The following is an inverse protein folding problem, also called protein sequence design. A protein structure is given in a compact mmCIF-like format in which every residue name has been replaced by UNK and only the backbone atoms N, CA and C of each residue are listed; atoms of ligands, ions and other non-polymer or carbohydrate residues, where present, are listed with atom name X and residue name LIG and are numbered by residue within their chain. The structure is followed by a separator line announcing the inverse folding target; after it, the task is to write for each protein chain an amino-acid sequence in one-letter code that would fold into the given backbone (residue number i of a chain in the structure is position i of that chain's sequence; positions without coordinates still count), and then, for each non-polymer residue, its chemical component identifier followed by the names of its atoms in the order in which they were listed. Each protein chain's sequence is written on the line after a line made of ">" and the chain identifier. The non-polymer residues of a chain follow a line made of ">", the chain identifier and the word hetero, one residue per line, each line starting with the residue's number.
data_IF_586638158098
#
_entry.id   IF_586638158098
#
_cell.length_a   1.000
_cell.length_b   1.000
_cell.length_c   1.000
_cell.angle_alpha   90.00
_cell.angle_beta   90.00
_cell.angle_gamma   90.00
#
_symmetry.space_group_name_H-M   'P 1'
#
loop_
_entity.id
_entity.type
_entity.pdbx_description
1 polymer ?
#
# COMPACT_ATOMS: atom_id res chain seq x y z
N UNK A 1 -15.25 -17.67 50.37
CA UNK A 1 -16.06 -17.45 49.40
C UNK A 1 -15.31 -16.86 48.42
N UNK A 2 -14.41 -17.63 47.50
CA UNK A 2 -13.49 -16.73 46.57
C UNK A 2 -14.34 -15.78 45.42
N UNK A 3 -14.61 -14.27 44.90
CA UNK A 3 -14.71 -13.73 44.41
C UNK A 3 -13.61 -14.41 43.35
N UNK A 4 -14.38 -14.94 42.16
CA UNK A 4 -14.13 -15.04 40.76
C UNK A 4 -13.89 -13.45 40.34
N UNK A 5 -12.71 -12.43 40.11
CA UNK A 5 -12.80 -11.45 39.08
C UNK A 5 -12.57 -12.24 37.37
N UNK A 6 -13.48 -12.31 36.82
CA UNK A 6 -13.88 -12.67 35.80
C UNK A 6 -12.93 -11.76 34.65
N UNK A 7 -11.91 -12.39 33.92
CA UNK A 7 -11.64 -11.00 33.21
C UNK A 7 -11.90 -9.86 32.13
N UNK A 8 -12.44 -9.34 31.66
CA UNK A 8 -13.31 -8.19 30.79
C UNK A 8 -12.42 -8.26 29.87
N UNK A 9 -13.27 -9.57 29.30
CA UNK A 9 -13.42 -9.64 27.50
C UNK A 9 -13.44 -8.34 27.01
N UNK A 10 -12.39 -8.22 25.95
CA UNK A 10 -12.94 -6.88 25.28
C UNK A 10 -14.05 -6.98 24.61
N UNK A 11 -15.34 -6.50 25.21
CA UNK A 11 -16.60 -6.21 24.31
C UNK A 11 -16.02 -5.43 23.06
N UNK A 12 -16.35 -5.60 22.18
CA UNK A 12 -16.25 -5.00 20.85
C UNK A 12 -17.40 -3.77 21.12
N UNK A 13 -16.60 -2.56 21.26
CA UNK A 13 -17.27 -1.13 21.54
C UNK A 13 -18.80 -1.22 20.72
N UNK A 14 -20.11 -1.26 20.65
CA UNK A 14 -20.84 -1.13 19.95
C UNK A 14 -20.93 -0.08 19.10
N UNK A 15 -21.05 0.23 17.80
CA UNK A 15 -20.71 1.63 16.91
C UNK A 15 -22.18 2.22 16.93
N UNK A 16 -21.73 3.34 17.17
CA UNK A 16 -22.69 4.75 17.05
C UNK A 16 -23.28 4.60 15.67
N UNK A 17 -25.22 4.93 15.47
CA UNK A 17 -25.47 4.92 14.36
C UNK A 17 -26.73 5.91 14.11
N UNK A 18 -26.06 7.30 13.20
CA UNK A 18 -26.68 8.00 12.88
C UNK A 18 -27.13 8.33 11.79
N UNK A 19 -28.80 8.61 11.94
CA UNK A 19 -29.36 8.66 10.82
C UNK A 19 -30.38 9.92 10.86
N UNK A 20 -30.27 10.99 12.08
CA UNK A 20 -31.10 12.13 12.18
C UNK A 20 -29.89 13.20 12.82
N UNK A 21 -30.82 14.34 13.01
CA UNK A 21 -30.13 15.43 14.05
C UNK A 21 -30.59 14.56 15.78
N UNK A 22 -31.31 14.25 15.67
CA UNK A 22 -31.70 13.80 17.34
C UNK A 22 -30.76 12.36 17.40
N UNK A 23 -30.61 11.74 16.64
CA UNK A 23 -29.78 10.63 16.59
C UNK A 23 -28.54 10.56 17.13
N UNK A 24 -28.17 12.10 16.33
CA UNK A 24 -26.55 13.01 16.23
C UNK A 24 -26.57 13.05 17.84
N UNK A 25 -27.77 14.03 18.33
CA UNK A 25 -27.32 14.62 19.59
C UNK A 25 -27.76 13.72 20.68
N UNK A 26 -28.06 12.62 20.28
CA UNK A 26 -27.99 11.43 21.62
C UNK A 26 -26.83 10.77 21.71
N UNK A 27 -25.99 10.71 20.25
CA UNK A 27 -25.05 10.01 20.28
C UNK A 27 -23.64 11.05 21.24
N UNK A 28 -24.15 12.84 20.75
CA UNK A 28 -23.18 13.83 21.40
C UNK A 28 -23.42 13.21 23.44
N UNK A 29 -24.50 13.30 23.55
CA UNK A 29 -24.92 12.97 25.04
C UNK A 29 -24.14 11.96 25.33
N UNK A 30 -24.13 10.86 25.22
CA UNK A 30 -23.49 9.64 25.44
C UNK A 30 -21.73 9.95 25.65
N UNK A 31 -21.81 10.22 24.77
CA UNK A 31 -20.28 10.66 24.80
C UNK A 31 -19.61 11.89 25.73
N UNK A 32 -20.84 12.39 26.37
CA UNK A 32 -20.45 13.62 27.66
C UNK A 32 -20.24 15.35 26.76
N UNK A 33 -20.24 15.33 25.47
CA UNK A 33 -20.07 16.66 24.91
C UNK A 33 -21.80 17.64 25.17
N UNK A 34 -21.82 18.68 25.79
CA UNK A 34 -22.75 19.05 26.20
C UNK A 34 -23.03 20.51 25.05
N UNK A 35 -24.18 19.99 23.96
CA UNK A 35 -24.42 20.25 22.62
C UNK A 35 -25.70 20.22 22.19
N UNK A 36 -27.07 20.84 22.63
CA UNK A 36 -28.39 20.74 22.93
C UNK A 36 -29.22 22.33 22.26
N UNK A 37 -28.39 22.58 21.21
CA UNK A 37 -28.90 24.26 20.80
C UNK A 37 -29.85 23.77 19.66
N UNK A 38 -31.10 24.43 19.97
CA UNK A 38 -32.38 24.21 19.32
C UNK A 38 -32.30 24.93 17.68
N UNK A 39 -31.70 25.87 17.63
CA UNK A 39 -31.12 26.94 16.35
C UNK A 39 -30.06 26.20 15.29
N UNK A 40 -30.15 25.97 14.01
CA UNK A 40 -29.49 25.44 13.42
C UNK A 40 -28.22 26.07 13.59
N UNK A 41 -27.99 27.65 13.50
CA UNK A 41 -26.95 27.77 12.69
C UNK A 41 -26.11 27.97 14.53
N UNK A 42 -26.97 28.31 15.81
CA UNK A 42 -25.56 28.12 16.77
C UNK A 42 -25.43 26.51 16.95
N UNK A 43 -26.44 25.41 16.93
CA UNK A 43 -25.81 24.15 16.28
C UNK A 43 -24.43 24.11 15.64
N UNK A 44 -24.81 24.64 14.43
CA UNK A 44 -23.69 23.98 13.47
C UNK A 44 -22.18 24.52 14.34
N UNK A 45 -22.76 26.47 14.50
CA UNK A 45 -20.75 27.01 15.32
C UNK A 45 -20.41 26.11 16.40
N UNK A 46 -21.43 25.64 17.31
CA UNK A 46 -21.04 24.88 18.50
C UNK A 46 -20.37 23.57 18.24
N UNK A 47 -20.58 22.59 17.07
CA UNK A 47 -19.84 21.36 16.60
C UNK A 47 -18.38 22.42 15.97
N UNK A 48 -18.68 23.41 14.92
CA UNK A 48 -17.30 23.67 14.51
C UNK A 48 -16.27 24.11 15.52
N UNK A 49 -16.96 24.70 16.91
CA UNK A 49 -15.99 24.95 17.96
C UNK A 49 -15.65 23.92 18.68
N UNK A 50 -16.27 22.76 18.97
CA UNK A 50 -16.27 21.84 20.18
C UNK A 50 -15.33 20.56 19.51
N UNK A 51 -15.09 20.26 17.97
CA UNK A 51 -14.61 19.63 17.64
C UNK A 51 -13.33 19.82 17.01
N UNK A 52 -13.27 21.47 16.76
CA UNK A 52 -12.10 22.57 15.82
C UNK A 52 -12.01 21.90 14.36
N UNK A 53 -13.36 22.12 13.63
CA UNK A 53 -13.25 21.52 11.99
C UNK A 53 -13.99 22.49 11.17
N UNK A 54 -13.34 22.36 10.24
CA UNK A 54 -14.03 23.32 9.01
C UNK A 54 -15.37 23.65 9.30
N UNK A 55 -16.25 25.35 8.86
CA UNK A 55 -17.32 25.29 8.57
C UNK A 55 -18.23 24.12 7.13
N UNK A 56 -17.32 23.89 6.59
CA UNK A 56 -17.52 22.95 5.47
C UNK A 56 -17.98 21.61 5.76
N UNK A 57 -17.15 21.09 6.60
CA UNK A 57 -17.51 19.61 7.14
C UNK A 57 -18.73 19.95 8.46
N UNK A 58 -18.80 20.64 8.89
CA UNK A 58 -20.46 20.99 9.89
C UNK A 58 -21.59 21.39 8.52
N UNK A 59 -21.29 22.47 7.64
CA UNK A 59 -22.56 21.97 6.79
C UNK A 59 -22.67 20.81 6.10
N UNK A 60 -21.64 20.21 5.88
CA UNK A 60 -21.88 18.47 5.54
C UNK A 60 -22.43 17.52 6.06
N UNK A 61 -22.28 17.53 7.70
CA UNK A 61 -22.39 16.50 8.29
C UNK A 61 -23.96 17.11 8.29
N UNK A 62 -23.89 17.90 8.91
CA UNK A 62 -25.92 18.64 9.14
C UNK A 62 -26.99 17.58 7.81
N UNK A 63 -26.36 18.65 6.43
CA UNK A 63 -26.69 17.98 5.18
C UNK A 63 -27.11 16.48 5.39
N UNK A 64 -25.93 15.63 5.83
CA UNK A 64 -25.88 13.90 5.98
C UNK A 64 -26.92 13.52 7.23
N UNK A 65 -27.05 14.36 8.07
CA UNK A 65 -28.19 14.14 9.03
C UNK A 65 -29.31 14.43 8.89
N UNK A 66 -30.00 15.16 7.92
CA UNK A 66 -30.84 15.59 7.98
C UNK A 66 -31.96 14.23 6.65
N UNK A 67 -30.56 13.95 5.87
CA UNK A 67 -31.01 12.55 5.11
C UNK A 67 -31.52 11.04 5.82
N UNK A 68 -32.87 11.16 6.28
CA UNK A 68 -33.41 9.88 7.06
C UNK A 68 -32.92 8.26 6.31
N UNK A 69 -32.75 8.79 4.79
CA UNK A 69 -32.75 7.56 4.25
C UNK A 69 -31.40 6.68 4.62
N UNK A 70 -30.50 7.67 4.86
CA UNK A 70 -28.85 7.13 5.07
C UNK A 70 -28.57 6.93 6.64
N UNK A 71 -27.98 5.78 6.77
CA UNK A 71 -27.71 5.55 8.88
C UNK A 71 -26.18 5.44 8.35
N UNK A 72 -25.43 6.25 8.93
CA UNK A 72 -23.91 6.23 9.13
C UNK A 72 -23.48 5.29 10.41
N UNK A 73 -22.46 4.51 10.13
CA UNK A 73 -22.18 3.84 11.12
C UNK A 73 -20.54 4.30 11.92
N UNK A 74 -20.48 4.56 12.56
CA UNK A 74 -19.11 5.22 13.02
C UNK A 74 -18.79 4.46 14.28
N UNK A 75 -17.47 4.62 15.04
CA UNK A 75 -17.06 4.26 16.22
C UNK A 75 -17.37 4.69 17.65
N UNK A 76 -17.21 6.40 17.11
CA UNK A 76 -17.44 7.56 17.82
C UNK A 76 -17.69 8.49 17.38
N UNK A 77 -18.22 9.87 18.17
CA UNK A 77 -18.68 11.01 17.13
C UNK A 77 -17.47 11.63 16.48
N UNK A 78 -15.99 11.45 17.07
CA UNK A 78 -15.21 11.46 15.89
C UNK A 78 -14.96 11.05 15.05
N UNK A 79 -14.83 9.96 15.09
CA UNK A 79 -14.81 9.22 13.43
C UNK A 79 -16.20 9.23 12.80
N UNK A 80 -17.01 9.63 13.18
CA UNK A 80 -18.40 9.70 11.96
C UNK A 80 -18.18 11.45 11.94
N UNK A 81 -17.31 12.29 12.05
CA UNK A 81 -16.67 13.77 11.82
C UNK A 81 -15.73 13.87 10.64
N UNK A 82 -14.51 12.56 10.83
CA UNK A 82 -13.62 12.42 10.47
C UNK A 82 -14.55 11.45 8.93
N UNK A 83 -15.58 11.03 8.72
CA UNK A 83 -16.24 10.08 7.97
C UNK A 83 -16.40 11.32 7.15
N UNK A 84 -17.60 12.32 7.82
CA UNK A 84 -18.10 13.68 7.00
C UNK A 84 -16.68 14.53 6.47
N UNK A 85 -15.59 14.49 6.85
CA UNK A 85 -14.36 15.56 6.57
C UNK A 85 -13.94 14.32 5.18
N UNK A 86 -13.75 12.40 5.07
CA UNK A 86 -13.56 12.11 3.87
C UNK A 86 -14.31 11.85 2.99
N UNK A 87 -15.54 12.27 3.40
CA UNK A 87 -16.60 12.10 1.85
C UNK A 87 -16.29 13.52 1.22
N UNK A 88 -16.00 15.05 1.76
CA UNK A 88 -15.67 16.17 0.97
C UNK A 88 -14.56 15.88 0.30
N UNK A 89 -13.40 15.18 1.21
CA UNK A 89 -12.06 15.35 0.23
C UNK A 89 -11.60 14.65 -0.72
N UNK A 90 -12.78 13.28 -0.62
CA UNK A 90 -13.10 12.09 -1.67
C UNK A 90 -13.65 13.10 -2.94
N UNK A 91 -14.76 13.72 -2.67
CA UNK A 91 -15.49 14.05 -3.86
C UNK A 91 -14.41 15.20 -4.57
N UNK A 92 -13.67 16.10 -3.75
CA UNK A 92 -13.16 16.78 -4.40
C UNK A 92 -11.78 16.38 -5.33
N UNK A 93 -11.01 15.58 -4.46
CA UNK A 93 -9.91 14.55 -5.24
C UNK A 93 -10.38 13.97 -6.83
N UNK A 94 -11.99 13.27 -6.43
CA UNK A 94 -12.25 12.81 -7.70
C UNK A 94 -12.84 13.84 -9.01
N UNK A 95 -13.32 14.44 -8.29
CA UNK A 95 -13.75 15.50 -9.45
C UNK A 95 -12.42 16.23 -10.02
N UNK A 96 -11.05 16.59 -9.41
CA UNK A 96 -9.86 17.19 -10.04
C UNK A 96 -8.65 16.10 -10.74
N UNK A 97 -9.29 14.31 -10.78
CA UNK A 97 -9.02 13.60 -11.33
C UNK A 97 -9.49 13.84 -12.28
N UNK A 98 -11.15 13.51 -12.25
CA UNK A 98 -11.85 13.48 -13.69
C UNK A 98 -11.90 14.75 -14.61
N UNK A 99 -11.58 16.10 -13.77
CA UNK A 99 -10.94 16.39 -14.86
C UNK A 99 -9.70 16.33 -15.87
N UNK A 100 -8.91 16.04 -14.82
CA UNK A 100 -7.86 15.89 -15.48
C UNK A 100 -7.57 14.83 -16.75
N UNK A 101 -8.78 13.91 -16.68
CA UNK A 101 -8.76 12.67 -17.79
C UNK A 101 -9.59 12.76 -18.61
N UNK A 102 -10.60 14.23 -18.16
CA UNK A 102 -12.05 14.48 -19.18
C UNK A 102 -11.19 14.41 -20.74
N UNK A 103 -10.15 14.92 -21.23
CA UNK A 103 -9.26 15.04 -22.58
C UNK A 103 -9.30 13.98 -22.79
N UNK A 104 -8.72 12.40 -22.25
CA UNK A 104 -8.35 11.66 -23.04
C UNK A 104 -9.36 10.46 -23.71
N UNK A 105 -9.38 10.47 -24.76
CA UNK A 105 -10.54 9.71 -25.53
C UNK A 105 -10.75 8.04 -24.98
N UNK A 106 -9.49 7.53 -24.94
CA UNK A 106 -9.07 6.13 -24.73
C UNK A 106 -7.98 5.79 -24.34
N UNK A 107 -7.89 5.00 -23.03
CA UNK A 107 -6.48 4.28 -22.37
C UNK A 107 -6.29 3.17 -22.80
N UNK A 108 -4.80 2.68 -22.85
CA UNK A 108 -4.04 1.53 -23.02
C UNK A 108 -3.52 1.55 -21.76
N UNK A 109 -4.29 0.22 -20.74
CA UNK A 109 -3.08 -0.09 -19.83
C UNK A 109 -2.65 -1.58 -19.91
N UNK A 110 -1.23 -1.39 -19.79
CA UNK A 110 -0.35 -2.89 -19.85
C UNK A 110 0.02 -3.17 -18.78
N UNK A 111 0.22 -4.22 -18.40
CA UNK A 111 0.32 -5.42 -17.25
C UNK A 111 1.22 -6.21 -17.91
N UNK A 112 2.79 -6.96 -17.49
CA UNK A 112 3.42 -8.03 -17.66
C UNK A 112 2.63 -9.03 -16.63
N UNK A 113 2.32 -10.47 -17.25
CA UNK A 113 1.42 -11.40 -16.34
C UNK A 113 2.78 -12.28 -16.48
N UNK A 114 3.19 -12.66 -15.37
CA UNK A 114 3.82 -13.84 -15.41
C UNK A 114 3.82 -15.14 -14.93
N UNK A 115 2.32 -15.13 -14.80
CA UNK A 115 1.88 -16.35 -13.96
C UNK A 115 1.00 -17.15 -14.52
N UNK A 116 0.96 -16.90 -15.59
CA UNK A 116 0.17 -17.80 -17.02
C UNK A 116 0.28 -19.21 -16.94
N UNK A 117 1.97 -19.51 -16.33
CA UNK A 117 2.36 -21.21 -16.99
C UNK A 117 2.77 -21.88 -16.08
N UNK A 118 2.39 -23.32 -15.71
CA UNK A 118 2.72 -24.03 -14.65
C UNK A 118 4.74 -24.22 -14.68
N UNK A 119 5.16 -23.36 -13.36
CA UNK A 119 6.27 -24.13 -13.12
C UNK A 119 6.67 -25.16 -12.85
N UNK A 120 7.49 -26.02 -13.43
CA UNK A 120 8.15 -27.59 -12.31
C UNK A 120 8.99 -27.11 -10.81
N UNK A 121 8.70 -27.82 -10.01
CA UNK A 121 9.00 -27.88 -8.66
C UNK A 121 10.65 -27.58 -8.80
N UNK A 122 11.77 -27.05 -8.40
CA UNK A 122 13.11 -27.07 -8.25
C UNK A 122 13.08 -27.92 -6.59
N UNK A 123 14.72 -28.64 -6.83
CA UNK A 123 15.31 -29.04 -5.72
C UNK A 123 15.74 -27.92 -4.82
N UNK A 124 15.57 -28.24 -3.67
CA UNK A 124 16.03 -27.13 -2.38
C UNK A 124 16.40 -27.23 -1.43
N UNK A 125 16.48 -28.85 -1.41
CA UNK A 125 16.88 -29.81 0.19
C UNK A 125 18.36 -28.84 0.54
N UNK A 126 19.12 -28.44 -0.28
CA UNK A 126 20.46 -27.57 -0.06
C UNK A 126 20.11 -26.27 0.89
N UNK A 127 19.03 -25.73 0.01
CA UNK A 127 18.75 -24.38 0.38
C UNK A 127 17.87 -24.40 2.08
N UNK A 128 17.07 -25.15 2.25
CA UNK A 128 16.59 -25.38 3.65
C UNK A 128 17.45 -25.33 4.18
N UNK A 129 18.42 -26.64 4.35
CA UNK A 129 19.07 -26.90 5.01
C UNK A 129 20.51 -25.53 5.45
N UNK A 130 20.50 -25.00 4.60
CA UNK A 130 20.87 -23.09 4.30
C UNK A 130 20.66 -22.33 5.61
N UNK A 131 19.45 -22.09 5.35
CA UNK A 131 18.30 -20.92 5.79
C UNK A 131 17.79 -21.47 7.68
N UNK A 132 17.37 -23.11 7.76
CA UNK A 132 17.72 -23.00 9.28
C UNK A 132 18.93 -23.30 10.08
N UNK A 133 20.43 -23.11 9.24
CA UNK A 133 21.45 -23.20 10.46
C UNK A 133 21.32 -21.60 10.60
N UNK A 134 20.88 -20.55 10.10
CA UNK A 134 20.83 -19.04 10.49
C UNK A 134 19.66 -18.50 10.76
N UNK A 135 18.42 -19.34 10.62
CA UNK A 135 17.09 -18.48 11.10
C UNK A 135 16.89 -17.90 12.44
N UNK A 136 17.13 -18.93 13.13
CA UNK A 136 17.24 -18.48 15.24
C UNK A 136 18.24 -17.38 15.10
N UNK A 137 19.06 -17.18 14.93
CA UNK A 137 19.94 -16.25 15.07
C UNK A 137 19.99 -14.52 14.73
N UNK A 138 19.44 -14.81 13.52
CA UNK A 138 19.18 -13.46 12.67
C UNK A 138 17.82 -12.88 13.36
N UNK A 139 16.77 -13.59 13.31
CA UNK A 139 15.71 -13.00 13.09
C UNK A 139 14.97 -12.72 14.74
N UNK A 140 14.63 -11.25 14.60
CA UNK A 140 13.45 -10.53 15.76
C UNK A 140 12.21 -9.65 14.99
N UNK A 141 11.51 -9.74 16.32
CA UNK A 141 10.03 -8.83 16.02
C UNK A 141 10.83 -7.35 15.86
N UNK A 142 10.52 -6.23 15.45
CA UNK A 142 10.92 -4.83 14.95
C UNK A 142 10.11 -4.32 16.25
N UNK A 143 10.46 -3.31 17.09
CA UNK A 143 9.82 -2.53 18.29
C UNK A 143 9.03 -1.14 17.01
N UNK A 144 7.88 -0.50 18.01
CA UNK A 144 7.21 0.91 17.52
C UNK A 144 8.25 1.63 16.92
N UNK A 145 9.35 2.12 17.08
CA UNK A 145 10.49 3.22 16.75
C UNK A 145 10.55 2.76 15.11
N UNK A 146 11.05 1.65 15.05
CA UNK A 146 11.61 0.74 13.54
C UNK A 146 11.03 0.55 12.89
N UNK A 147 9.37 0.74 13.18
CA UNK A 147 8.35 0.58 12.42
C UNK A 147 8.25 2.18 11.83
N UNK A 148 8.24 3.29 12.39
CA UNK A 148 7.57 4.37 11.84
C UNK A 148 8.99 4.91 10.77
N UNK A 149 9.88 4.21 10.89
CA UNK A 149 11.13 4.41 10.03
C UNK A 149 10.63 3.65 8.48
N UNK A 150 10.56 3.05 8.45
CA UNK A 150 9.51 2.38 7.20
C UNK A 150 8.37 3.24 6.63
N UNK A 151 7.47 3.33 7.36
CA UNK A 151 6.40 4.18 7.56
C UNK A 151 6.71 5.34 6.94
N UNK A 152 7.69 6.46 7.21
CA UNK A 152 8.33 7.55 6.50
C UNK A 152 8.97 7.42 5.38
N UNK A 153 9.46 6.11 4.96
CA UNK A 153 9.79 5.83 3.55
C UNK A 153 9.04 5.83 2.31
N UNK A 154 8.14 5.52 3.01
CA UNK A 154 6.73 4.99 2.61
C UNK A 154 6.08 5.85 1.99
N UNK A 155 5.93 7.01 2.90
CA UNK A 155 5.21 8.38 2.95
C UNK A 155 6.45 9.74 1.88
N UNK A 156 8.01 8.98 1.48
CA UNK A 156 8.76 9.82 0.73
C UNK A 156 8.58 9.41 -0.60
N UNK A 157 8.14 8.19 -0.61
CA UNK A 157 7.79 7.43 -2.15
C UNK A 157 6.20 8.05 -2.79
N UNK A 158 5.15 8.24 -2.08
CA UNK A 158 4.23 8.39 -2.11
C UNK A 158 4.39 9.97 -2.63
N UNK A 159 5.40 10.98 -2.21
CA UNK A 159 5.17 11.53 -2.66
C UNK A 159 5.60 12.16 -4.87
N UNK A 160 6.62 10.74 -4.91
CA UNK A 160 6.84 10.78 -6.25
C UNK A 160 6.02 9.88 -7.03
N UNK A 161 5.94 8.25 -6.60
CA UNK A 161 5.54 7.30 -7.29
C UNK A 161 4.18 7.35 -7.06
N UNK A 162 3.83 6.04 -8.46
CA UNK A 162 2.46 5.70 -8.05
C UNK A 162 2.85 4.14 -8.27
N UNK A 163 1.39 3.39 -7.11
CA UNK A 163 1.49 1.89 -7.05
C UNK A 163 0.67 1.46 -8.34
N UNK A 164 0.67 0.51 -8.46
CA UNK A 164 -0.42 -0.18 -9.21
C UNK A 164 -2.06 -0.29 -8.75
N UNK A 165 -2.28 0.10 -7.42
CA UNK A 165 -3.22 -0.45 -6.95
C UNK A 165 -3.92 1.42 -7.48
N UNK A 166 -3.05 1.84 -7.82
CA UNK A 166 -3.64 3.58 -7.77
C UNK A 166 -4.19 3.64 -9.15
N UNK A 167 -3.32 2.61 -10.47
CA UNK A 167 -3.71 2.37 -11.31
C UNK A 167 -5.14 1.88 -11.62
N UNK A 168 -5.21 0.86 -10.83
CA UNK A 168 -6.28 -0.18 -10.72
C UNK A 168 -7.34 0.95 -10.29
N UNK A 169 -7.17 1.84 -9.25
CA UNK A 169 -8.40 2.62 -9.05
C UNK A 169 -8.90 3.60 -10.45
N UNK A 170 -7.94 4.03 -10.78
CA UNK A 170 -8.05 4.45 -12.02
C UNK A 170 -8.71 3.88 -13.50
N UNK A 171 -8.01 2.74 -13.59
CA UNK A 171 -9.33 1.95 -14.17
C UNK A 171 -10.40 1.24 -13.73
N UNK A 172 -10.98 1.37 -12.29
CA UNK A 172 -12.06 0.86 -11.97
C UNK A 172 -13.14 2.08 -12.45
N UNK A 173 -12.52 3.79 -12.30
CA UNK A 173 -13.30 4.33 -11.99
C UNK A 173 -13.82 5.19 -13.59
N UNK A 174 -12.86 4.73 -14.49
CA UNK A 174 -13.50 4.84 -16.08
C UNK A 174 -14.20 3.85 -16.44
N UNK A 175 -14.33 2.37 -15.86
CA UNK A 175 -14.62 1.14 -16.14
C UNK A 175 -16.62 1.12 -15.38
N UNK A 176 -17.52 2.37 -16.53
CA UNK A 176 -18.47 2.32 -16.02
C UNK A 176 -19.61 1.05 -16.46
N UNK A 177 -19.16 0.49 -17.88
CA UNK A 177 -19.52 -0.49 -18.79
C UNK A 177 -19.08 -1.67 -19.51
N UNK A 178 -18.96 -2.78 -19.64
CA UNK A 178 -18.01 -3.71 -20.16
C UNK A 178 -17.74 -3.35 -21.54
N UNK A 179 -18.99 -2.97 -22.23
CA UNK A 179 -18.94 -2.53 -23.52
C UNK A 179 -17.98 -1.98 -24.56
N UNK A 180 -17.04 -1.33 -23.71
CA UNK A 180 -16.26 -0.40 -23.74
C UNK A 180 -14.35 -1.02 -23.99
N UNK A 181 -14.58 -2.38 -22.88
CA UNK A 181 -13.22 -2.89 -22.92
C UNK A 181 -12.26 -3.97 -24.09
N UNK A 182 -11.79 -3.68 -24.92
CA UNK A 182 -10.79 -4.75 -25.26
C UNK A 182 -9.42 -4.93 -24.66
N UNK A 183 -9.38 -6.45 -24.72
CA UNK A 183 -8.21 -6.89 -23.82
C UNK A 183 -7.32 -7.44 -24.84
N UNK A 184 -6.37 -7.69 -25.02
CA UNK A 184 -4.61 -8.36 -25.98
C UNK A 184 -4.18 -8.86 -25.06
N UNK A 185 -3.48 -9.73 -25.42
CA UNK A 185 -2.15 -11.10 -24.71
C UNK A 185 -0.97 -11.04 -25.78
N UNK A 186 -0.17 -10.32 -25.57
CA UNK A 186 1.08 -10.52 -26.41
C UNK A 186 2.34 -11.41 -25.36
N UNK A 187 1.92 -13.22 -25.67
CA UNK A 187 2.63 -14.12 -25.84
C UNK A 187 3.98 -13.91 -25.57
N UNK A 188 4.78 -13.57 -26.65
CA UNK A 188 6.03 -12.95 -26.29
C UNK A 188 6.97 -12.44 -25.57
N UNK A 189 5.98 -11.10 -25.27
CA UNK A 189 6.15 -10.42 -24.00
C UNK A 189 5.79 -9.85 -22.85
N UNK A 190 4.84 -11.40 -22.98
CA UNK A 190 3.83 -11.62 -21.64
C UNK A 190 3.28 -10.62 -21.00
N UNK A 191 2.37 -9.37 -22.38
CA UNK A 191 1.77 -8.48 -21.83
C UNK A 191 0.48 -8.54 -22.15
N UNK A 192 -0.45 -8.32 -21.23
CA UNK A 192 -1.52 -8.22 -21.23
C UNK A 192 -2.01 -6.35 -21.45
N UNK A 193 -3.03 -5.64 -22.44
CA UNK A 193 -3.22 -4.77 -22.76
C UNK A 193 -4.33 -4.74 -22.20
N UNK A 194 -5.12 -4.00 -21.82
CA UNK A 194 -6.64 -3.55 -21.75
C UNK A 194 -6.99 -1.73 -22.36
N UNK A 195 -7.44 -2.24 -23.44
CA UNK A 195 -7.99 -0.69 -23.36
C UNK A 195 -9.56 -0.22 -23.63
N UNK A 196 -9.35 1.12 -23.43
CA UNK A 196 -10.80 1.21 -22.52
C UNK A 196 -10.85 2.84 -22.76
N UNK A 197 -12.40 2.68 -23.29
CA UNK A 197 -12.95 4.12 -23.92
C UNK A 197 -12.78 4.71 -22.98
N UNK A 198 -13.20 6.23 -22.45
CA UNK A 198 -13.10 7.06 -20.95
C UNK A 198 -14.42 7.36 -21.35
N UNK A 199 -15.38 7.35 -20.62
CA UNK A 199 -16.61 7.76 -20.61
C UNK A 199 -16.93 9.21 -20.20
N UNK A 200 -17.66 10.31 -20.81
CA UNK A 200 -17.66 11.54 -21.01
C UNK A 200 -18.05 12.21 -19.56
N UNK A 201 -18.61 11.18 -18.93
CA UNK A 201 -18.81 11.05 -17.33
C UNK A 201 -18.62 10.16 -16.46
N UNK A 202 -17.64 10.18 -15.06
CA UNK A 202 -17.02 9.59 -13.99
C UNK A 202 -18.14 9.86 -13.42
N UNK A 203 -18.91 8.81 -12.53
CA UNK A 203 -19.84 8.79 -11.35
C UNK A 203 -19.32 7.80 -10.30
N UNK A 204 -19.68 7.74 -9.41
CA UNK A 204 -19.43 6.61 -7.88
C UNK A 204 -19.82 5.43 -8.47
N UNK A 205 -20.24 4.96 -9.19
CA UNK A 205 -20.68 3.72 -9.94
C UNK A 205 -20.05 2.48 -9.68
N UNK A 206 -18.55 2.79 -9.45
CA UNK A 206 -17.31 1.66 -9.25
C UNK A 206 -17.23 1.54 -8.20
N UNK A 207 -17.77 2.20 -7.01
CA UNK A 207 -17.50 2.23 -5.58
C UNK A 207 -18.96 1.25 -5.06
N UNK A 208 -18.84 -0.20 -4.93
CA UNK A 208 -19.88 -1.25 -4.57
C UNK A 208 -20.52 -1.38 -3.51
N UNK A 209 -19.71 -0.63 -2.48
CA UNK A 209 -20.06 -0.61 -1.05
C UNK A 209 -20.80 0.90 -1.06
N UNK A 210 -22.24 0.92 -0.42
CA UNK A 210 -23.60 1.72 0.21
C UNK A 210 -22.96 2.78 1.27
N UNK A 211 -22.89 4.16 1.08
CA UNK A 211 -22.83 5.05 1.57
C UNK A 211 -23.57 5.08 3.05
N UNK A 212 -23.10 5.67 4.05
CA UNK A 212 -23.15 5.51 5.55
C UNK A 212 -22.47 4.24 6.05
N UNK A 213 -22.26 3.43 5.38
CA UNK A 213 -21.33 2.39 6.29
C UNK A 213 -19.88 2.03 6.52
N UNK A 214 -19.50 1.59 7.50
CA UNK A 214 -17.93 1.29 7.64
C UNK A 214 -17.05 1.00 6.32
N UNK A 215 -17.61 0.01 5.91
CA UNK A 215 -16.76 -0.15 4.61
C UNK A 215 -17.03 0.86 3.09
N UNK A 216 -17.73 1.38 3.41
CA UNK A 216 -17.74 2.83 2.32
C UNK A 216 -17.00 3.93 3.17
N UNK A 217 -16.71 4.20 4.63
CA UNK A 217 -15.50 4.94 5.31
C UNK A 217 -14.34 4.57 4.86
N UNK A 218 -14.23 3.63 4.83
CA UNK A 218 -12.83 2.63 4.60
C UNK A 218 -12.40 2.38 3.34
N UNK A 219 -13.35 2.33 2.44
CA UNK A 219 -12.99 2.76 0.80
C UNK A 219 -12.42 4.28 1.02
N UNK A 220 -12.97 5.37 1.40
CA UNK A 220 -12.44 6.88 1.71
C UNK A 220 -11.31 6.52 1.76
N UNK A 221 -10.68 6.03 3.32
CA UNK A 221 -9.38 6.15 4.12
C UNK A 221 -8.82 5.95 3.08
N UNK A 222 -9.20 4.77 2.23
CA UNK A 222 -8.05 3.54 1.08
C UNK A 222 -7.18 4.78 -0.13
N UNK A 223 -9.01 4.92 -0.54
CA UNK A 223 -8.96 6.06 -2.00
C UNK A 223 -8.20 6.75 -2.03
N UNK A 224 -8.83 8.11 -0.91
CA UNK A 224 -8.13 9.63 -0.63
C UNK A 224 -6.46 9.73 -1.47
N UNK A 225 -5.76 9.07 -0.82
CA UNK A 225 -3.87 8.77 -1.05
C UNK A 225 -4.01 8.77 -2.50
N UNK A 226 -4.43 7.70 -3.06
CA UNK A 226 -4.42 6.75 -4.07
C UNK A 226 -4.72 8.08 -5.35
N UNK A 227 -5.89 8.87 -5.24
CA UNK A 227 -6.48 10.13 -5.68
C UNK A 227 -5.53 11.21 -6.18
N UNK A 228 -4.73 11.48 -4.60
CA UNK A 228 -4.39 12.41 -4.28
C UNK A 228 -2.78 12.12 -5.26
N UNK A 229 -2.10 10.59 -5.12
CA UNK A 229 -1.11 10.01 -5.94
C UNK A 229 -1.01 10.31 -7.39
N UNK A 230 -2.17 9.68 -8.06
CA UNK A 230 -2.62 9.89 -9.45
C UNK A 230 -2.99 11.50 -9.88
N UNK A 231 -3.36 12.06 -9.48
CA UNK A 231 -3.36 14.07 -9.46
C UNK A 231 -1.81 13.88 -9.84
N UNK A 232 -1.05 13.90 -8.59
CA UNK A 232 0.02 14.23 -8.53
C UNK A 232 1.24 13.91 -9.70
N UNK A 233 1.06 12.10 -10.40
CA UNK A 233 2.49 11.72 -10.31
C UNK A 233 2.23 11.27 -11.95
N UNK A 234 0.50 11.38 -12.65
CA UNK A 234 0.15 10.32 -13.55
C UNK A 234 0.94 10.94 -15.01
N UNK A 235 1.30 12.01 -14.69
CA UNK A 235 1.85 12.66 -16.35
C UNK A 235 3.27 11.65 -16.45
N UNK A 236 4.00 10.88 -15.12
CA UNK A 236 5.17 10.18 -15.45
C UNK A 236 5.04 9.37 -15.87
N UNK A 237 3.82 8.40 -15.82
CA UNK A 237 3.71 7.46 -16.36
C UNK A 237 2.19 7.40 -17.67
N UNK A 238 1.83 8.09 -17.67
CA UNK A 238 0.74 8.24 -18.98
C UNK A 238 1.98 8.96 -19.91
N UNK A 239 1.59 8.42 -21.59
CA UNK A 239 2.27 8.91 -22.50
C UNK A 239 1.42 8.96 -23.80
N UNK A 240 1.32 9.83 -24.40
CA UNK A 240 0.56 9.90 -25.85
C UNK A 240 0.58 9.08 -26.35
N UNK A 241 -0.19 7.85 -27.25
CA UNK A 241 0.20 7.11 -28.12
C UNK A 241 0.84 7.50 -28.81
N UNK A 242 1.51 6.91 -30.08
CA UNK A 242 2.43 7.49 -30.95
C UNK A 242 1.66 7.70 -32.78
N UNK A 243 0.26 7.11 -32.75
CA UNK A 243 -0.84 7.01 -33.76
C UNK A 243 -1.86 7.97 -33.59
N UNK A 244 -2.26 8.34 -31.94
CA UNK A 244 -3.37 9.01 -31.94
C UNK A 244 -3.26 9.59 -30.74
N UNK A 245 -3.48 10.90 -31.00
CA UNK A 245 -2.76 11.69 -29.76
C UNK A 245 -4.32 12.15 -28.59
N UNK A 246 -5.30 11.50 -29.03
CA UNK A 246 -6.55 11.25 -28.12
C UNK A 246 -6.60 10.24 -27.37
N UNK A 247 -5.73 9.25 -27.52
CA UNK A 247 -5.04 7.70 -27.14
C UNK A 247 -3.93 7.90 -25.96
N UNK A 248 -4.00 7.76 -24.83
CA UNK A 248 -3.09 7.18 -24.12
C UNK A 248 -2.83 6.19 -23.58
N UNK A 249 -1.38 5.98 -23.00
CA UNK A 249 -0.87 4.51 -22.27
C UNK A 249 -0.22 4.86 -21.23
N UNK A 250 -0.84 3.55 -20.10
CA UNK A 250 -0.55 3.59 -19.05
C UNK A 250 0.50 2.30 -19.21
N UNK A 251 1.99 2.04 -19.03
CA UNK A 251 2.36 0.31 -18.35
C UNK A 251 2.94 0.90 -16.93
N UNK A 252 1.32 -0.38 -16.36
CA UNK A 252 1.26 -0.34 -14.67
C UNK A 252 2.63 -1.37 -14.21
N UNK A 253 3.68 -2.28 -15.19
CA UNK A 253 4.37 -2.50 -14.73
C UNK A 253 5.67 -1.82 -14.33
N UNK A 254 5.46 -0.46 -14.88
CA UNK A 254 6.71 0.67 -14.25
C UNK A 254 6.25 1.21 -13.16
N UNK A 255 4.96 0.90 -12.82
CA UNK A 255 4.27 1.39 -11.54
C UNK A 255 5.01 0.82 -10.05
N UNK A 256 5.47 1.06 -8.65
CA UNK A 256 5.28 0.32 -7.68
C UNK A 256 4.56 -0.61 -7.84
N UNK A 257 4.72 -1.77 -7.35
CA UNK A 257 3.77 -3.10 -7.16
C UNK A 257 2.91 -2.73 -5.93
N UNK A 258 2.21 -3.12 -5.21
CA UNK A 258 0.83 -3.32 -4.12
C UNK A 258 1.52 -3.67 -2.95
N UNK A 259 2.46 -4.74 -3.24
CA UNK A 259 3.15 -5.40 -1.63
C UNK A 259 4.29 -4.81 -2.03
N UNK A 260 5.01 -3.95 -1.88
CA UNK A 260 5.71 -3.32 -1.86
C UNK A 260 6.97 -3.66 -0.63
N UNK A 261 7.63 -4.85 -0.81
CA UNK A 261 8.32 -4.71 0.90
C UNK A 261 9.51 -3.55 0.30
N UNK A 262 9.32 -2.70 1.48
CA UNK A 262 11.02 -2.14 1.76
C UNK A 262 11.52 -2.51 2.57
N UNK A 263 13.04 -2.67 2.36
CA UNK A 263 14.20 -3.36 3.05
C UNK A 263 14.93 -1.90 3.39
N UNK A 264 15.44 -1.58 4.80
CA UNK A 264 16.83 -0.59 5.08
C UNK A 264 17.51 -1.43 5.94
N UNK A 265 18.83 -1.95 5.24
CA UNK A 265 19.59 -2.34 6.16
C UNK A 265 21.02 -0.84 6.88
N UNK A 266 21.64 -0.86 7.72
CA UNK A 266 22.42 -0.26 8.68
C UNK A 266 23.59 -0.85 8.62
N UNK A 267 24.51 -0.60 8.01
CA UNK A 267 25.74 -1.24 8.35
C UNK A 267 26.91 0.39 8.08
N UNK A 268 28.43 -0.19 8.99
CA UNK A 268 29.24 1.03 8.77
C UNK A 268 28.77 2.62 9.22
N UNK A 269 27.52 2.53 9.57
CA UNK A 269 27.02 3.45 9.46
C UNK A 269 26.91 4.16 8.41
N UNK A 270 26.51 3.57 8.12
CA UNK A 270 25.51 3.92 6.50
C UNK A 270 24.50 3.57 5.86
N UNK A 271 23.15 3.74 4.98
CA UNK A 271 21.97 3.19 4.97
C UNK A 271 21.63 2.93 3.68
N UNK A 272 21.59 1.51 3.82
CA UNK A 272 21.02 1.13 2.30
C UNK A 272 19.45 0.55 2.31
N UNK A 273 19.08 1.40 1.29
CA UNK A 273 17.52 1.04 0.87
C UNK A 273 17.28 0.20 -0.42
N UNK A 274 16.74 -0.73 -0.22
CA UNK A 274 15.83 -1.10 -1.52
C UNK A 274 14.39 -1.34 -1.67
N UNK A 275 13.78 -1.36 -2.81
CA UNK A 275 12.24 -1.68 -2.87
C UNK A 275 12.19 -2.73 -3.81
N UNK A 276 11.43 -4.32 -3.15
CA UNK A 276 10.89 -5.54 -4.16
C UNK A 276 10.52 -5.10 -5.58
N UNK A 277 11.17 -5.89 -6.58
CA UNK A 277 9.94 -5.65 -7.72
C UNK A 277 10.38 -3.71 -8.78
N UNK A 278 11.19 -2.82 -8.23
CA UNK A 278 11.71 -1.81 -8.59
C UNK A 278 13.37 -1.27 -8.50
N UNK A 279 13.86 -0.93 -9.70
CA UNK A 279 15.12 -0.69 -9.53
C UNK A 279 15.68 0.82 -10.47
N UNK A 280 14.44 1.32 -10.55
CA UNK A 280 14.53 3.06 -10.90
C UNK A 280 14.13 4.09 -9.99
N UNK A 281 14.34 3.26 -8.49
CA UNK A 281 14.26 4.73 -7.51
C UNK A 281 15.73 5.03 -7.26
N UNK A 282 15.82 6.17 -7.24
CA UNK A 282 16.61 6.79 -7.21
C UNK A 282 17.43 6.64 -5.48
N UNK A 283 18.78 6.66 -5.29
CA UNK A 283 19.39 6.58 -4.17
C UNK A 283 18.61 5.24 -3.57
N UNK A 284 18.39 3.78 -4.18
CA UNK A 284 17.97 2.87 -3.50
C UNK A 284 18.95 1.91 -4.06
N UNK A 285 19.36 0.83 -3.48
CA UNK A 285 19.77 -0.37 -4.58
C UNK A 285 18.94 -0.91 -5.49
N UNK A 286 20.02 -1.59 -6.48
CA UNK A 286 19.31 -1.94 -7.43
C UNK A 286 19.70 -3.52 -7.85
N UNK A 287 18.69 -4.71 -8.19
CA UNK A 287 19.49 -5.62 -8.52
C UNK A 287 20.40 -5.57 -9.96
N UNK A 288 22.01 -6.38 -9.45
CA UNK A 288 23.10 -6.31 -10.16
C UNK A 288 22.29 -6.91 -11.52
N UNK A 289 22.92 -6.65 -12.50
CA UNK A 289 22.92 -7.76 -13.71
C UNK A 289 23.17 -9.29 -13.32
N UNK A 290 22.59 -10.09 -13.71
CA UNK A 290 22.33 -11.27 -13.85
C UNK A 290 23.86 -11.61 -14.10
N UNK A 291 24.71 -11.47 -14.78
CA UNK A 291 26.46 -12.42 -14.75
C UNK A 291 27.10 -11.96 -13.74
N UNK A 292 26.74 -10.65 -12.91
CA UNK A 292 27.63 -9.95 -11.99
C UNK A 292 26.97 -10.34 -10.35
N UNK A 293 25.59 -10.89 -10.51
CA UNK A 293 24.98 -11.38 -9.06
C UNK A 293 26.16 -12.59 -8.38
N UNK A 294 25.94 -12.57 -7.35
CA UNK A 294 27.15 -13.32 -6.14
C UNK A 294 25.84 -13.63 -5.19
N UNK A 295 24.96 -13.72 -5.46
CA UNK A 295 24.36 -14.25 -4.05
C UNK A 295 22.77 -14.71 -5.46
N UNK A 296 22.83 -16.34 -4.77
CA UNK A 296 21.70 -17.24 -5.67
C UNK A 296 20.39 -16.73 -4.77
N UNK A 297 20.03 -16.53 -5.62
CA UNK A 297 17.91 -16.49 -5.20
C UNK A 297 17.42 -17.38 -6.21
N UNK A 298 16.35 -17.72 -5.28
CA UNK A 298 15.27 -19.30 -6.00
C UNK A 298 14.00 -18.73 -6.05
N UNK A 299 13.01 -19.60 -6.79
CA UNK A 299 11.69 -19.65 -6.80
C UNK A 299 10.96 -19.72 -5.22
N UNK A 300 10.20 -18.79 -5.24
CA UNK A 300 9.30 -18.88 -3.97
C UNK A 300 7.71 -18.47 -4.47
N UNK A 301 6.84 -18.99 -4.14
CA UNK A 301 5.42 -18.84 -4.42
C UNK A 301 4.81 -17.48 -3.57
N UNK A 302 3.12 -16.90 -3.46
CA UNK A 302 3.01 -16.31 -2.20
C UNK A 302 2.65 -16.96 -0.75
N UNK A 303 2.65 -18.37 -0.97
CA UNK A 303 2.28 -18.56 0.22
C UNK A 303 3.91 -19.53 0.76
N UNK A 304 5.07 -19.01 0.28
CA UNK A 304 6.53 -19.34 0.41
C UNK A 304 6.73 -20.53 0.18
N UNK A 305 6.46 -21.47 -0.94
CA UNK A 305 6.80 -22.66 -0.99
C UNK A 305 8.08 -22.40 -2.17
N UNK A 306 9.03 -23.14 -1.46
CA UNK A 306 10.38 -22.54 -2.32
C UNK A 306 9.78 -23.66 -3.59
N UNK A 307 11.12 -23.20 -4.49
CA UNK A 307 11.20 -24.22 -5.65
C UNK A 307 9.86 -23.77 -6.62
N UNK A 308 9.14 -23.15 -6.16
CA UNK A 308 7.98 -22.79 -7.39
C UNK A 308 7.56 -21.62 -7.55
N UNK A 309 6.95 -21.06 -8.32
CA UNK A 309 6.65 -19.62 -8.54
C UNK A 309 7.67 -18.47 -9.31
N UNK A 310 8.02 -17.70 -8.62
CA UNK A 310 8.94 -16.67 -9.71
C UNK A 310 10.66 -16.62 -8.85
N UNK A 311 11.17 -15.98 -9.58
CA UNK A 311 12.79 -15.90 -9.03
C UNK A 311 12.26 -15.28 -8.33
N UNK A 312 13.46 -14.92 -7.07
CA UNK A 312 13.42 -13.77 -5.72
C UNK A 312 14.26 -12.59 -6.58
N UNK A 313 14.92 -13.35 -7.55
CA UNK A 313 16.37 -11.75 -7.80
C UNK A 313 15.88 -10.24 -7.70
N UNK A 314 14.60 -9.50 -7.90
CA UNK A 314 14.34 -8.65 -7.12
C UNK A 314 14.25 -8.28 -6.13
N UNK A 315 14.36 -8.83 -5.17
CA UNK A 315 13.45 -8.51 -3.73
C UNK A 315 14.91 -7.72 -3.04
N UNK A 316 14.17 -6.45 -2.09
CA UNK A 316 14.51 -6.00 -1.84
C UNK A 316 16.23 -6.20 -0.74
N UNK A 317 15.76 -7.09 -0.26
CA UNK A 317 16.85 -8.06 0.44
C UNK A 317 18.11 -8.17 -0.32
N UNK A 318 17.85 -9.08 -1.29
CA UNK A 318 19.21 -9.19 -2.61
C UNK A 318 19.89 -8.31 -2.94
N UNK A 319 18.84 -7.16 -3.10
CA UNK A 319 19.68 -5.93 -3.85
C UNK A 319 20.64 -5.04 -3.00
N UNK A 320 19.97 -5.17 -1.45
CA UNK A 320 20.92 -4.51 -0.25
C UNK A 320 21.93 -5.85 -0.80
N UNK A 321 21.76 -7.14 -0.20
CA UNK A 321 22.84 -7.82 0.32
C UNK A 321 24.07 -7.66 -0.93
N UNK A 322 23.67 -7.58 -1.91
CA UNK A 322 24.75 -7.55 -3.55
C UNK A 322 25.44 -6.36 -3.08
N UNK A 323 24.60 -4.87 -2.64
CA UNK A 323 25.33 -3.66 -2.57
C UNK A 323 26.44 -3.54 -1.93
N UNK A 324 26.13 -4.29 -0.65
CA UNK A 324 26.78 -4.47 0.60
C UNK A 324 28.43 -4.88 0.24
N UNK A 325 28.15 -6.18 -0.55
CA UNK A 325 29.15 -7.28 -0.97
C UNK A 325 30.11 -6.46 -1.66
N UNK A 326 29.57 -5.73 -2.72
CA UNK A 326 30.16 -4.63 -3.56
C UNK A 326 31.44 -4.01 -3.34
N UNK A 327 30.75 -3.23 -2.33
CA UNK A 327 31.52 -2.07 -1.64
C UNK A 327 32.33 -2.46 -0.89
N UNK A 328 32.38 -4.14 0.09
CA UNK A 328 33.36 -4.46 0.62
C UNK A 328 34.07 -4.88 -0.25
N UNK A 329 33.84 -5.78 -1.61
CA UNK A 329 34.89 -5.90 -2.21
C UNK A 329 36.12 -4.65 -2.75
N UNK A 330 35.06 -3.48 -2.89
CA UNK A 330 35.76 -2.44 -3.79
C UNK A 330 36.40 -1.57 -2.41
N UNK A 331 36.02 -1.48 -1.30
CA UNK A 331 37.19 -1.46 0.06
C UNK A 331 36.60 -0.71 0.74
N UNK A 332 35.06 -0.33 0.54
CA UNK A 332 34.36 1.21 0.40
C UNK A 332 33.79 0.85 2.16
N UNK A 333 33.56 -0.33 1.93
CA UNK A 333 33.21 -0.59 3.66
C UNK A 333 34.57 -1.62 4.10
N UNK A 334 34.19 -1.69 5.62
CA UNK A 334 34.91 -2.84 6.14
C UNK A 334 33.93 -4.50 6.40
N UNK A 335 34.73 -5.44 6.13
CA UNK A 335 34.57 -6.35 6.18
C UNK A 335 34.04 -7.35 7.36
N UNK A 336 33.76 -6.07 8.46
CA UNK A 336 33.79 -6.68 9.95
C UNK A 336 32.09 -5.44 10.56
N UNK A 337 31.48 -6.41 11.66
CA UNK A 337 30.66 -5.56 12.44
C UNK A 337 29.71 -5.71 12.44
N UNK A 338 28.78 -5.16 12.18
CA UNK A 338 26.99 -5.60 13.07
C UNK A 338 25.93 -4.51 11.67
N UNK A 339 25.58 -5.52 10.73
CA UNK A 339 24.43 -5.10 10.49
C UNK A 339 22.75 -5.72 10.63
N UNK A 340 22.28 -4.58 10.49
CA UNK A 340 20.48 -4.41 11.25
C UNK A 340 20.41 -4.49 9.78
N UNK A 341 19.72 -5.42 9.39
CA UNK A 341 18.17 -5.35 8.50
C UNK A 341 16.89 -5.28 9.07
N UNK A 342 16.05 -4.03 8.28
CA UNK A 342 15.08 -3.40 8.74
C UNK A 342 14.02 -4.11 7.53
N UNK A 343 13.25 -4.81 8.02
CA UNK A 343 12.29 -5.51 6.27
C UNK A 343 10.60 -4.99 6.58
N UNK A 344 9.55 -5.13 5.85
CA UNK A 344 8.24 -5.11 6.07
C UNK A 344 7.44 -6.26 6.73
N UNK A 345 7.92 -7.31 5.70
CA UNK A 345 8.08 -8.52 6.04
C UNK A 345 8.52 -9.08 6.62
N UNK A 346 8.83 -10.21 7.05
CA UNK A 346 10.08 -11.61 7.27
C UNK A 346 10.47 -11.57 5.39
N UNK A 347 11.84 -11.92 5.78
CA UNK A 347 12.69 -12.48 4.66
C UNK A 347 11.81 -13.82 3.93
N UNK A 348 11.50 -13.92 2.62
CA UNK A 348 10.85 -15.14 2.18
C UNK A 348 12.13 -16.24 1.97
N UNK A 349 11.64 -17.19 1.92
CA UNK A 349 12.73 -18.01 1.84
C UNK A 349 14.08 -18.22 1.08
N UNK A 350 14.04 -17.54 -0.40
CA UNK A 350 14.69 -17.32 -0.90
C UNK A 350 15.59 -15.86 -0.45
N UNK A 351 14.87 -14.91 0.34
CA UNK A 351 15.98 -13.89 0.75
C UNK A 351 16.54 -14.26 1.87
N UNK A 352 15.66 -15.57 2.99
CA UNK A 352 16.98 -15.93 4.08
C UNK A 352 17.94 -16.66 3.31
N UNK A 353 17.76 -17.48 2.03
CA UNK A 353 18.79 -17.72 1.26
C UNK A 353 20.37 -17.41 0.79
N UNK A 354 19.77 -15.88 0.19
CA UNK A 354 20.33 -14.89 0.50
C UNK A 354 21.61 -14.46 0.97
N UNK A 355 20.80 -14.19 2.55
CA UNK A 355 21.52 -14.02 3.50
C UNK A 355 22.17 -14.75 4.06
N UNK A 356 22.02 -16.17 4.13
CA UNK A 356 22.89 -17.36 4.73
C UNK A 356 24.00 -17.41 3.72
N UNK A 357 24.19 -16.96 2.11
CA UNK A 357 25.08 -16.95 1.80
C UNK A 357 26.22 -15.54 1.97
N UNK A 358 25.74 -14.72 1.79
CA UNK A 358 26.42 -13.56 2.71
C UNK A 358 26.81 -13.65 3.96
N UNK A 359 26.55 -14.23 4.96
CA UNK A 359 27.01 -14.66 6.46
C UNK A 359 28.17 -15.63 6.21
N UNK A 360 27.99 -16.64 5.32
CA UNK A 360 28.72 -17.34 4.77
C UNK A 360 29.92 -16.58 3.98
N UNK A 361 30.34 -16.00 3.18
CA UNK A 361 31.32 -15.45 2.38
C UNK A 361 31.84 -14.49 3.88
N UNK A 362 30.67 -13.76 4.62
CA UNK A 362 31.67 -12.77 4.87
C UNK A 362 31.25 -13.03 6.83
N UNK A 363 32.13 -13.97 7.49
CA UNK A 363 31.89 -14.18 8.45
C UNK A 363 31.62 -13.75 9.56
N UNK A 364 33.01 -12.58 9.52
CA UNK A 364 32.93 -11.50 10.40
C UNK A 364 31.81 -10.16 10.59
N UNK A 365 30.98 -10.14 10.07
CA UNK A 365 29.58 -9.54 9.90
C UNK A 365 28.75 -10.27 10.29
N UNK A 366 28.31 -9.71 11.82
CA UNK A 366 26.76 -9.94 11.97
C UNK A 366 25.22 -9.48 11.95
N UNK A 367 24.96 -10.29 11.33
CA UNK A 367 23.42 -10.45 10.84
C UNK A 367 22.28 -9.93 11.68
N UNK A 368 21.51 -9.03 11.37
CA UNK A 368 20.11 -9.14 12.59
C UNK A 368 19.35 -8.83 11.33
N UNK A 369 18.19 -8.82 11.36
CA UNK A 369 16.34 -9.16 10.29
C UNK A 369 16.00 -8.79 11.46
N UNK A 370 14.91 -7.44 11.03
CA UNK A 370 13.91 -7.37 12.13
C UNK A 370 12.98 -7.03 10.90
N UNK A 371 11.85 -7.92 11.45
CA UNK A 371 10.67 -7.65 10.56
C UNK A 371 9.01 -7.53 11.04
N UNK A 372 8.03 -6.66 11.02
CA UNK A 372 7.20 -6.23 11.52
C UNK A 372 5.70 -7.38 10.78
N UNK A 373 5.73 -8.08 10.45
CA UNK A 373 4.54 -9.21 9.88
C UNK A 373 5.42 -10.71 9.23
N UNK A 374 4.91 -11.73 9.58
CA UNK A 374 5.56 -12.76 9.13
C UNK A 374 5.09 -13.02 7.56
N UNK A 375 5.96 -13.66 7.07
CA UNK A 375 5.66 -13.81 5.66
C UNK A 375 4.62 -14.86 5.86
N UNK A 376 3.60 -14.74 4.53
CA UNK A 376 2.10 -15.50 4.08
C UNK A 376 1.39 -14.90 5.18
N UNK A 377 1.23 -14.00 6.33
CA UNK A 377 0.35 -13.32 6.84
C UNK A 377 -0.75 -12.38 6.26
#
# INVERSE_FOLDING_TARGET
>A
MIQRNIPLKKRKKERIKINNLNGFKDALKREGYKINELDEEKFKEKITKTFKVDNSITERLYICIKDTKITYRANDIRDFIDYIEKMIVFENEHNKLCKKINEIKKLNIDRIEYEREMSSQDNVEDIINAIEEIKSDISRIKSEEEKAKLEDLEKELDKDYLYAKDIELLKKMVLIRKEGVKEKYNAKTKTKTISIEIPKQINYEYIPVKNGTVEYHQHLSNNIPRMQRLIKNMNKYMKVDEKEKTTFKIDQSKALQDSINIAVAIYDNKEFKAISGSNNITNYCTAPPLEEAIFKSSKVNKLGKLGIGYDRVNDSEKKIFEEIHKQIEAKVLKNQGNLILYSKLEPCPSCCFVISQFCKKHPNIKVQVKYSKKYGE
#
